data_IF_313378911988
#
_entry.id   IF_313378911988
#
_cell.length_a   1.000
_cell.length_b   1.000
_cell.length_c   1.000
_cell.angle_alpha   90.00
_cell.angle_beta   90.00
_cell.angle_gamma   90.00
#
_symmetry.space_group_name_H-M   'P 1'
#
loop_
_entity.id
_entity.type
_entity.pdbx_description
1 polymer ?
#
# COMPACT_ATOMS: atom_id res chain seq x y z
N UNK A 1 8.68 2.58 -17.50
CA UNK A 1 9.92 2.74 -16.88
C UNK A 1 11.23 1.73 -17.33
N UNK A 2 11.79 1.89 -18.19
CA UNK A 2 12.73 1.01 -18.90
C UNK A 2 14.29 1.22 -19.00
N UNK A 3 14.36 -0.07 -17.78
CA UNK A 3 15.97 0.23 -17.76
C UNK A 3 16.97 -0.19 -18.93
N UNK A 4 16.73 0.50 -19.57
CA UNK A 4 17.87 0.49 -20.87
C UNK A 4 19.50 0.51 -20.42
N UNK A 5 20.20 -0.24 -20.17
CA UNK A 5 21.92 0.03 -19.66
C UNK A 5 22.72 -0.54 -19.61
N UNK A 6 22.47 -2.07 -18.77
CA UNK A 6 23.32 -2.33 -17.75
C UNK A 6 22.46 -3.83 -17.79
N UNK A 7 22.92 -5.31 -18.41
CA UNK A 7 22.28 -6.50 -18.41
C UNK A 7 22.55 -7.42 -17.59
N UNK A 8 22.81 -6.84 -16.62
CA UNK A 8 23.03 -7.81 -14.65
C UNK A 8 22.63 -7.60 -13.45
N UNK A 9 21.78 -6.71 -13.90
CA UNK A 9 20.75 -6.61 -12.45
C UNK A 9 19.78 -8.20 -12.35
N UNK A 10 20.03 -8.75 -10.91
CA UNK A 10 19.16 -9.92 -10.79
C UNK A 10 18.38 -9.71 -9.45
N UNK A 11 17.23 -9.44 -9.62
CA UNK A 11 16.23 -9.51 -8.58
C UNK A 11 15.83 -10.89 -7.63
N UNK A 12 15.73 -10.87 -6.98
CA UNK A 12 15.85 -12.18 -5.66
C UNK A 12 14.95 -11.69 -4.58
N UNK A 13 13.56 -12.77 -4.18
CA UNK A 13 13.25 -12.73 -3.46
C UNK A 13 13.90 -12.82 -1.98
N UNK A 14 14.19 -12.42 -1.00
CA UNK A 14 14.52 -12.36 0.47
C UNK A 14 13.44 -12.86 0.95
N UNK A 15 13.15 -13.79 2.07
CA UNK A 15 12.10 -13.92 3.42
C UNK A 15 12.42 -12.65 4.35
N UNK A 16 11.46 -12.00 4.31
CA UNK A 16 11.36 -10.80 5.59
C UNK A 16 11.72 -11.01 6.82
N UNK A 17 11.40 -12.37 7.29
CA UNK A 17 11.50 -12.34 8.69
C UNK A 17 12.93 -13.47 8.86
N UNK A 18 13.69 -13.78 7.98
CA UNK A 18 14.66 -14.84 8.57
C UNK A 18 16.30 -14.36 8.38
N UNK A 19 16.75 -13.99 9.99
CA UNK A 19 17.73 -13.80 10.34
C UNK A 19 19.00 -12.63 9.93
N UNK A 20 18.45 -11.85 8.76
CA UNK A 20 19.08 -11.13 8.26
C UNK A 20 19.39 -9.60 9.17
N UNK A 21 20.52 -9.56 9.01
CA UNK A 21 21.15 -8.66 10.58
C UNK A 21 20.48 -6.71 9.67
N UNK A 22 20.08 -7.01 8.52
CA UNK A 22 19.96 -5.50 7.96
C UNK A 22 18.25 -5.47 7.90
N UNK A 23 17.30 -6.63 8.01
CA UNK A 23 15.84 -6.09 8.15
C UNK A 23 15.81 -6.16 9.43
N UNK A 24 16.48 -6.84 10.61
CA UNK A 24 16.29 -6.52 11.81
C UNK A 24 16.73 -5.47 12.47
N UNK A 25 17.92 -4.87 11.94
CA UNK A 25 18.13 -3.56 11.81
C UNK A 25 16.68 -2.54 11.88
N UNK A 26 16.62 -2.51 10.87
CA UNK A 26 15.46 -1.64 10.18
C UNK A 26 13.79 -2.12 10.83
N UNK A 27 13.72 -2.75 11.60
CA UNK A 27 12.65 -3.30 12.14
C UNK A 27 12.69 -3.04 13.44
N UNK A 28 13.76 -2.90 13.98
CA UNK A 28 14.58 -2.39 15.26
C UNK A 28 13.94 -1.00 15.10
N UNK A 29 14.71 0.16 14.63
CA UNK A 29 14.68 1.18 14.06
C UNK A 29 13.35 1.85 13.60
N UNK A 30 12.42 1.12 13.55
CA UNK A 30 11.17 1.77 13.23
C UNK A 30 10.13 1.66 14.36
N UNK A 31 10.34 0.30 15.20
CA UNK A 31 9.69 0.54 16.42
C UNK A 31 10.39 1.28 17.27
N UNK A 32 11.47 1.88 17.59
CA UNK A 32 12.18 2.71 18.21
C UNK A 32 11.32 4.36 17.89
N UNK A 33 11.34 4.48 16.47
CA UNK A 33 10.31 5.35 15.92
C UNK A 33 8.77 5.82 16.11
N UNK A 34 8.67 4.61 16.51
CA UNK A 34 7.30 4.77 17.00
C UNK A 34 6.90 4.82 18.68
N UNK A 35 7.98 4.44 19.15
CA UNK A 35 8.37 4.48 20.74
C UNK A 35 8.57 5.90 21.44
N UNK A 36 9.39 6.56 20.37
CA UNK A 36 9.31 7.92 21.06
C UNK A 36 8.81 9.09 20.06
N UNK A 37 7.81 8.85 20.31
CA UNK A 37 7.38 9.72 19.47
C UNK A 37 6.01 11.14 20.64
N UNK A 38 6.24 12.18 20.51
CA UNK A 38 5.35 12.95 21.17
C UNK A 38 3.68 12.92 20.88
N UNK A 39 3.17 12.13 21.89
CA UNK A 39 1.36 12.06 22.11
C UNK A 39 0.71 13.37 21.53
N UNK A 40 0.61 13.07 20.55
CA UNK A 40 -0.32 14.21 19.59
C UNK A 40 -2.03 14.25 20.03
N UNK A 41 -2.29 14.67 20.74
CA UNK A 41 -3.38 15.37 21.06
C UNK A 41 -4.69 15.78 20.05
N UNK A 42 -4.86 14.25 19.51
CA UNK A 42 -5.92 15.16 18.13
C UNK A 42 -7.45 15.32 18.46
N UNK A 43 -7.62 16.52 17.87
CA UNK A 43 -9.00 17.20 18.63
C UNK A 43 -10.20 15.72 18.08
N UNK A 44 -10.15 14.75 17.32
CA UNK A 44 -10.71 14.40 16.54
C UNK A 44 -10.56 12.48 16.88
N UNK A 45 -11.42 11.51 17.30
CA UNK A 45 -10.56 10.07 17.26
C UNK A 45 -9.56 9.73 16.29
N UNK A 46 -8.67 8.74 16.04
CA UNK A 46 -8.00 8.20 14.77
C UNK A 46 -8.61 7.43 14.01
N UNK A 47 -9.93 6.91 14.88
CA UNK A 47 -10.76 6.35 13.63
C UNK A 47 -11.55 7.66 12.81
N UNK A 48 -11.66 8.72 12.57
CA UNK A 48 -12.23 9.68 11.73
C UNK A 48 -11.27 10.16 10.95
N UNK A 49 -10.02 9.96 11.55
CA UNK A 49 -8.95 10.19 10.53
C UNK A 49 -8.91 8.78 9.61
N UNK A 50 -8.83 7.76 9.89
CA UNK A 50 -8.85 6.89 9.62
C UNK A 50 -9.57 6.91 8.17
N UNK A 51 -11.08 7.29 8.38
CA UNK A 51 -11.94 6.63 7.20
C UNK A 51 -12.25 8.29 6.72
N UNK A 52 -11.64 9.03 6.65
CA UNK A 52 -11.31 10.47 5.94
C UNK A 52 -10.35 9.95 5.00
N UNK A 53 -9.36 9.60 5.30
CA UNK A 53 -8.04 8.86 4.82
C UNK A 53 -8.54 7.92 3.82
N UNK A 54 -9.13 7.00 4.13
CA UNK A 54 -9.89 5.61 2.97
C UNK A 54 -10.77 6.57 1.82
N UNK A 55 -11.82 7.14 2.46
CA UNK A 55 -12.24 8.07 1.24
C UNK A 55 -12.05 8.66 0.43
N UNK A 56 -10.70 9.22 0.84
CA UNK A 56 -9.93 10.06 -0.19
C UNK A 56 -9.42 9.72 -0.72
N UNK A 57 -8.80 8.25 0.02
CA UNK A 57 -7.99 7.20 -1.05
C UNK A 57 -9.12 6.35 -2.32
N UNK A 58 -10.15 5.90 -2.07
CA UNK A 58 -10.81 5.33 -2.66
C UNK A 58 -11.56 6.09 -3.66
N UNK A 59 -12.01 7.33 -3.28
CA UNK A 59 -12.37 8.35 -4.57
C UNK A 59 -10.57 8.88 -5.48
N UNK A 60 -9.79 8.88 -5.24
CA UNK A 60 -8.95 9.09 -6.13
C UNK A 60 -8.61 7.84 -6.67
N UNK A 61 -8.77 6.48 -6.32
CA UNK A 61 -8.47 5.40 -6.96
C UNK A 61 -9.44 5.10 -8.03
N UNK A 62 -11.04 5.31 -7.00
CA UNK A 62 -11.78 5.23 -8.28
C UNK A 62 -11.51 6.12 -9.41
N UNK A 63 -11.27 7.69 -9.34
CA UNK A 63 -11.23 8.63 -10.78
C UNK A 63 -9.94 8.24 -11.49
N UNK A 64 -8.98 7.19 -10.82
CA UNK A 64 -7.93 7.22 -12.07
C UNK A 64 -8.16 5.77 -12.60
N UNK A 65 -9.53 4.69 -11.98
CA UNK A 65 -9.89 3.77 -12.37
C UNK A 65 -10.86 3.91 -13.57
N UNK A 66 -11.21 4.86 -13.11
CA UNK A 66 -12.19 5.19 -14.38
C UNK A 66 -12.10 6.05 -15.91
N UNK A 67 -10.43 6.37 -15.43
CA UNK A 67 -10.22 7.20 -16.61
C UNK A 67 -8.64 5.95 -17.40
N UNK A 68 -8.32 5.36 -16.43
CA UNK A 68 -7.60 4.62 -16.92
C UNK A 68 -7.85 3.52 -18.22
N UNK A 69 -7.47 3.67 -18.97
CA UNK A 69 -7.51 2.76 -20.66
C UNK A 69 -6.87 1.14 -20.22
N UNK A 70 -5.94 0.87 -19.69
CA UNK A 70 -5.92 -0.32 -19.27
C UNK A 70 -6.32 -1.17 -18.47
N UNK A 71 -6.95 -2.82 -18.95
CA UNK A 71 -7.45 -3.40 -17.94
C UNK A 71 -9.06 -3.44 -17.88
N UNK A 72 -9.50 -3.02 -19.26
CA UNK A 72 -10.72 -2.52 -18.95
C UNK A 72 -11.98 -4.16 -18.90
N UNK A 73 -11.07 -4.77 -19.52
CA UNK A 73 -12.26 -6.28 -19.43
C UNK A 73 -12.18 -6.57 -17.49
N UNK A 74 -11.05 -6.12 -16.51
CA UNK A 74 -11.64 -6.31 -15.25
C UNK A 74 -12.54 -5.37 -15.03
N UNK A 75 -12.40 -3.91 -15.38
CA UNK A 75 -13.57 -2.66 -15.08
C UNK A 75 -14.68 -2.96 -15.61
N UNK A 76 -15.07 -3.69 -16.62
CA UNK A 76 -16.38 -4.30 -16.68
C UNK A 76 -16.79 -5.29 -15.42
N UNK A 77 -16.06 -5.76 -15.00
CA UNK A 77 -16.46 -6.50 -14.06
C UNK A 77 -16.79 -6.50 -12.72
N UNK A 78 -15.45 -5.43 -12.40
CA UNK A 78 -15.26 -4.40 -10.83
C UNK A 78 -15.52 -2.51 -11.59
N UNK A 79 -16.33 -2.10 -11.53
CA UNK A 79 -16.23 -0.91 -11.84
C UNK A 79 -16.58 0.09 -10.65
N UNK A 80 -16.64 -0.25 -9.45
CA UNK A 80 -16.44 0.06 -8.13
C UNK A 80 -15.68 0.13 -7.70
N UNK A 81 -14.82 0.56 -6.90
CA UNK A 81 -13.56 0.42 -6.09
C UNK A 81 -13.82 -0.07 -4.69
N UNK A 82 -13.47 -0.67 -4.14
CA UNK A 82 -13.98 -0.75 -2.53
C UNK A 82 -12.56 -1.42 -1.63
N UNK A 83 -12.68 -1.05 -0.50
CA UNK A 83 -12.04 -1.55 0.53
C UNK A 83 -12.78 -3.11 0.95
N UNK A 84 -13.70 -3.67 0.57
CA UNK A 84 -13.90 -5.04 1.01
C UNK A 84 -13.47 -6.44 -0.17
N UNK A 85 -13.33 -7.65 0.46
CA UNK A 85 -12.57 -8.28 -0.43
C UNK A 85 -14.26 -9.00 -1.33
N UNK A 86 -13.73 -8.91 -2.43
CA UNK A 86 -15.04 -9.18 -3.37
C UNK A 86 -14.48 -11.19 -3.61
N UNK A 87 -15.54 -11.92 -3.69
CA UNK A 87 -15.89 -12.88 -3.15
C UNK A 87 -15.78 -13.54 -4.42
N UNK A 88 -14.65 -14.44 -5.09
CA UNK A 88 -14.19 -14.61 -6.72
C UNK A 88 -15.10 -16.23 -6.70
N UNK A 89 -16.16 -16.27 -7.46
CA UNK A 89 -16.51 -18.11 -7.13
C UNK A 89 -15.42 -18.56 -8.25
N UNK A 90 -14.69 -19.42 -7.93
CA UNK A 90 -14.15 -20.49 -9.07
C UNK A 90 -14.87 -20.97 -9.67
#
# INVERSE_FOLDING_TARGET
MTLIGNARIRFGWVKSHIGIKGNKIADTLAKEATTDGIPASLPFPKSYLKNQLLQLSLSRWQAEWDNDETGRSVYSIITKISNKQLHWSR
#
